data_IF_301074318768
#
_entry.id   IF_301074318768
#
_cell.length_a   1.000
_cell.length_b   1.000
_cell.length_c   1.000
_cell.angle_alpha   90.00
_cell.angle_beta   90.00
_cell.angle_gamma   90.00
#
_symmetry.space_group_name_H-M   'P 1'
#
loop_
_entity.id
_entity.type
_entity.pdbx_description
1 polymer ?
#
# COMPACT_ATOMS: atom_id res chain seq x y z
N UNK A 1 9.44 10.42 11.66
CA UNK A 1 8.40 10.85 10.48
C UNK A 1 6.79 11.15 10.96
N UNK A 2 6.50 12.05 11.15
CA UNK A 2 4.98 12.79 11.58
C UNK A 2 3.76 12.25 10.46
N UNK A 3 2.57 12.18 10.78
CA UNK A 3 1.63 11.97 10.08
C UNK A 3 1.81 13.24 9.15
N UNK A 4 1.94 14.62 9.32
CA UNK A 4 1.99 15.13 8.56
C UNK A 4 2.85 15.16 7.37
N UNK A 5 4.27 15.03 7.32
CA UNK A 5 5.35 14.24 6.27
C UNK A 5 5.00 13.49 5.90
N UNK A 6 4.48 11.98 6.69
CA UNK A 6 3.98 10.96 6.16
C UNK A 6 2.45 11.42 4.90
N UNK A 7 2.04 12.41 5.47
CA UNK A 7 0.96 11.85 4.12
C UNK A 7 1.40 13.32 2.83
N UNK A 8 2.09 14.04 3.37
CA UNK A 8 2.75 14.45 2.17
C UNK A 8 3.70 13.74 1.46
N UNK A 9 4.20 12.52 1.45
CA UNK A 9 4.91 11.70 0.94
C UNK A 9 3.93 10.67 -0.18
N UNK A 10 2.74 10.46 0.63
CA UNK A 10 1.71 9.73 0.23
C UNK A 10 1.24 10.49 -1.08
N UNK A 11 1.18 11.91 -0.87
CA UNK A 11 0.78 13.07 -2.04
C UNK A 11 1.83 13.75 -2.92
N UNK A 12 2.56 12.52 -2.92
CA UNK A 12 4.32 13.02 -3.97
C UNK A 12 3.94 13.99 -3.39
N UNK A 13 4.57 14.60 -2.54
CA UNK A 13 4.75 16.26 -1.80
C UNK A 13 4.02 17.53 -2.23
N UNK A 14 2.65 17.10 -3.12
CA UNK A 14 1.63 17.94 -3.30
C UNK A 14 1.00 18.92 -2.10
N UNK A 15 0.84 19.95 -2.15
CA UNK A 15 0.38 21.01 -0.83
C UNK A 15 -1.29 20.32 -0.74
N UNK A 16 -1.42 20.74 0.55
CA UNK A 16 -3.10 20.36 0.46
C UNK A 16 -4.23 21.16 -0.45
N UNK A 17 -3.37 22.13 -0.60
CA UNK A 17 -4.32 23.30 -1.39
C UNK A 17 -4.68 22.37 -3.01
N UNK A 18 -3.29 21.87 -3.39
CA UNK A 18 -3.47 21.33 -5.06
C UNK A 18 -4.32 20.45 -4.64
N UNK A 19 -4.02 19.34 -3.95
CA UNK A 19 -4.70 18.28 -3.97
C UNK A 19 -6.31 18.36 -3.96
N UNK A 20 -6.73 19.62 -2.90
CA UNK A 20 -8.24 19.98 -2.90
C UNK A 20 -8.43 20.33 -4.17
N UNK A 21 -7.92 21.10 -4.88
CA UNK A 21 -8.59 21.64 -5.96
C UNK A 21 -8.43 21.06 -7.35
N UNK A 22 -7.31 20.02 -7.04
CA UNK A 22 -7.09 19.08 -8.76
C UNK A 22 -7.77 18.12 -8.20
N UNK A 23 -7.80 16.80 -6.90
CA UNK A 23 -7.93 15.91 -6.82
C UNK A 23 -9.39 14.85 -6.17
N UNK A 24 -9.71 16.08 -5.05
CA UNK A 24 -10.82 16.16 -4.56
C UNK A 24 -10.37 16.46 -2.97
N UNK A 25 -11.49 17.35 -2.09
CA UNK A 25 -11.90 17.50 -1.00
C UNK A 25 -11.82 16.27 0.13
N UNK A 26 -11.83 15.11 -0.20
CA UNK A 26 -11.93 14.23 0.96
C UNK A 26 -10.70 13.76 1.22
N UNK A 27 -9.26 14.05 -0.07
CA UNK A 27 -8.11 14.29 0.12
C UNK A 27 -7.80 14.70 1.57
N UNK A 28 -7.95 15.65 1.71
CA UNK A 28 -7.56 17.10 2.58
C UNK A 28 -8.37 16.98 4.33
N UNK A 29 -9.59 16.62 3.98
CA UNK A 29 -10.68 16.11 5.28
C UNK A 29 -9.49 14.69 5.95
N UNK A 30 -9.49 13.58 5.35
CA UNK A 30 -8.23 12.78 5.46
C UNK A 30 -7.19 13.43 6.19
N UNK A 31 -6.11 14.05 5.33
CA UNK A 31 -5.03 14.28 5.78
C UNK A 31 -4.71 15.15 7.01
N UNK A 32 -5.86 15.95 7.36
CA UNK A 32 -5.92 17.03 8.66
C UNK A 32 -6.21 15.97 10.00
N UNK A 33 -7.03 14.68 9.54
CA UNK A 33 -7.26 13.81 10.89
C UNK A 33 -5.53 13.66 11.65
N UNK A 34 -5.93 13.50 13.05
CA UNK A 34 -5.22 13.37 14.00
C UNK A 34 -5.44 11.61 13.95
N UNK A 35 -4.53 10.40 13.76
CA UNK A 35 -4.28 9.25 13.46
C UNK A 35 -3.65 8.83 15.13
N UNK A 36 -3.67 7.44 15.24
CA UNK A 36 -2.75 7.15 16.44
C UNK A 36 -1.86 6.56 15.77
N UNK A 37 -0.08 6.67 15.60
CA UNK A 37 0.86 5.93 15.36
C UNK A 37 0.68 4.16 15.40
N UNK A 38 0.63 3.34 14.52
CA UNK A 38 0.44 1.78 14.52
C UNK A 38 1.92 1.15 13.78
N UNK A 39 2.13 -0.17 14.43
CA UNK A 39 2.70 -0.70 13.63
C UNK A 39 2.07 -1.46 12.52
N UNK A 40 1.90 -1.23 11.55
CA UNK A 40 1.44 -2.00 10.41
C UNK A 40 2.12 -2.84 9.43
N UNK A 41 1.59 -4.05 8.89
CA UNK A 41 2.20 -4.59 8.05
C UNK A 41 2.50 -3.78 6.47
N UNK A 42 1.68 -3.07 5.85
CA UNK A 42 1.51 -2.37 5.01
C UNK A 42 1.01 -3.31 3.44
N UNK A 43 1.76 -4.26 3.48
CA UNK A 43 1.20 -5.46 2.75
C UNK A 43 0.34 -6.98 2.85
N UNK A 44 -0.72 -6.43 3.94
CA UNK A 44 -1.41 -7.77 4.09
C UNK A 44 -2.35 -8.29 3.04
N UNK A 45 -2.16 -9.50 2.65
CA UNK A 45 -3.44 -9.57 1.81
C UNK A 45 -3.23 -11.79 2.24
N UNK A 46 -3.83 -12.33 1.87
CA UNK A 46 -3.94 -13.93 1.91
C UNK A 46 -2.63 -14.41 1.50
N UNK A 47 -2.07 -14.22 0.26
CA UNK A 47 -0.17 -15.08 0.33
C UNK A 47 0.66 -14.62 1.39
N UNK A 48 0.13 -14.05 1.45
CA UNK A 48 1.29 -13.39 3.11
C UNK A 48 0.65 -13.93 4.46
N UNK A 49 -0.64 -14.85 4.44
CA UNK A 49 -0.72 -15.24 5.64
C UNK A 49 -1.08 -17.32 5.23
N UNK A 50 -0.13 -17.53 6.69
CA UNK A 50 -0.36 -19.22 7.09
C UNK A 50 -1.30 -19.36 7.31
N UNK A 51 -2.08 -20.41 7.71
CA UNK A 51 -3.13 -21.07 7.78
C UNK A 51 -3.33 -22.42 7.81
N UNK A 52 -3.18 -23.10 9.38
CA UNK A 52 -2.92 -24.15 9.77
C UNK A 52 -4.32 -25.01 10.28
N UNK A 53 -5.01 -26.08 10.35
CA UNK A 53 -6.25 -26.19 10.74
C UNK A 53 -7.24 -25.30 11.31
N UNK A 54 -7.42 -24.60 10.58
CA UNK A 54 -8.36 -22.93 10.66
C UNK A 54 -8.15 -21.49 11.70
N UNK A 55 -6.23 -22.15 11.82
CA UNK A 55 -5.52 -21.07 12.85
C UNK A 55 -4.48 -20.05 11.75
N UNK A 56 -4.22 -19.08 11.86
CA UNK A 56 -3.40 -18.34 11.72
C UNK A 56 -2.15 -18.78 12.24
N UNK A 57 -1.21 -19.26 12.00
CA UNK A 57 0.43 -20.03 12.13
C UNK A 57 1.58 -18.92 11.74
N UNK A 58 1.95 -18.25 10.61
CA UNK A 58 2.26 -16.69 10.43
C UNK A 58 2.01 -15.79 9.82
N UNK A 59 2.73 -14.72 9.74
CA UNK A 59 2.68 -14.31 8.70
C UNK A 59 3.95 -13.52 8.32
N UNK A 60 3.47 -13.89 6.66
CA UNK A 60 5.08 -13.48 6.09
C UNK A 60 5.31 -12.39 5.51
N UNK A 61 6.29 -11.58 5.05
CA UNK A 61 6.69 -10.48 4.09
C UNK A 61 6.36 -9.16 4.59
N UNK A 62 7.12 -9.10 5.38
CA UNK A 62 7.01 -7.53 6.51
C UNK A 62 8.39 -6.58 5.48
N UNK A 63 9.29 -6.87 4.67
CA UNK A 63 9.42 -6.17 3.94
C UNK A 63 8.93 -4.40 4.17
N UNK A 64 7.62 -4.16 3.82
CA UNK A 64 6.65 -3.03 3.91
C UNK A 64 6.32 -2.46 4.66
N UNK A 65 6.94 -3.49 6.22
CA UNK A 65 5.97 -3.17 7.54
C UNK A 65 6.70 -1.66 8.34
N UNK A 66 6.22 -1.07 9.48
CA UNK A 66 6.56 -0.18 9.56
C UNK A 66 5.47 1.13 10.87
N UNK A 67 5.92 2.16 10.74
CA UNK A 67 5.43 2.98 11.71
C UNK A 67 4.28 3.58 11.08
N UNK A 68 3.18 3.85 11.10
CA UNK A 68 2.09 4.31 10.05
C UNK A 68 0.47 4.89 11.17
N UNK A 69 0.02 5.82 10.43
CA UNK A 69 -1.10 6.09 10.86
C UNK A 69 -2.11 4.74 11.20
N UNK A 70 -3.19 4.69 12.06
CA UNK A 70 -3.94 3.69 12.40
C UNK A 70 -4.52 2.57 11.07
N UNK A 71 -4.99 3.58 9.98
CA UNK A 71 -5.78 3.15 8.96
C UNK A 71 -4.66 2.37 8.22
N UNK A 72 -3.63 2.64 8.43
CA UNK A 72 -2.96 2.11 7.19
C UNK A 72 -3.00 0.78 6.56
N UNK A 73 -3.01 -0.34 7.39
CA UNK A 73 -3.38 -1.41 7.09
C UNK A 73 -4.65 -2.07 6.34
N UNK A 74 -5.30 -1.20 6.93
CA UNK A 74 -7.18 -1.09 6.28
C UNK A 74 -7.09 -0.76 4.73
N UNK A 75 -6.59 0.35 4.29
CA UNK A 75 -6.38 0.98 3.21
C UNK A 75 -4.96 0.06 2.50
N UNK A 76 -4.14 -0.08 2.73
CA UNK A 76 -3.44 -0.88 1.56
C UNK A 76 -3.83 -2.52 1.77
N UNK A 77 -3.99 -3.18 2.36
CA UNK A 77 -5.01 -4.53 2.08
C UNK A 77 -5.88 -4.38 1.15
N UNK A 78 -6.52 -3.02 0.64
CA UNK A 78 -7.49 -3.19 -0.84
C UNK A 78 -6.35 -2.85 -1.89
N UNK A 79 -5.31 -2.19 -1.89
CA UNK A 79 -4.14 -2.34 -3.02
C UNK A 79 -3.66 -3.40 -3.29
N UNK A 80 -4.23 -4.45 -3.51
CA UNK A 80 -4.20 -5.87 -3.81
C UNK A 80 -4.71 -6.23 -4.81
N UNK A 81 -4.06 -6.84 -5.99
CA UNK A 81 -4.74 -7.64 -7.02
C UNK A 81 -4.35 -9.05 -7.09
N UNK A 82 -5.38 -9.80 -6.73
CA UNK A 82 -5.82 -11.56 -6.88
C UNK A 82 -7.10 -11.53 -7.14
N UNK A 83 -7.27 -13.26 -7.81
CA UNK A 83 -8.78 -13.58 -7.46
C UNK A 83 -9.44 -13.68 -6.25
N UNK A 84 -10.48 -13.20 -6.30
CA UNK A 84 -11.20 -13.12 -4.93
C UNK A 84 -10.88 -11.93 -4.04
N UNK A 85 -10.21 -10.74 -4.49
CA UNK A 85 -11.03 -9.54 -3.94
C UNK A 85 -11.87 -9.13 -3.34
N UNK A 86 -12.59 -9.60 -4.04
CA UNK A 86 -14.15 -9.18 -2.97
C UNK A 86 -14.60 -9.56 -1.62
N UNK A 87 -14.10 -11.00 -1.99
CA UNK A 87 -14.53 -11.94 -0.43
C UNK A 87 -13.12 -11.38 0.83
N UNK A 88 -11.89 -10.37 0.08
CA UNK A 88 -10.92 -10.27 0.93
C UNK A 88 -11.61 -8.99 1.14
N UNK A 89 -11.93 -8.42 0.29
CA UNK A 89 -12.23 -6.91 1.12
C UNK A 89 -13.25 -6.94 2.09
N UNK A 90 -14.85 -7.79 2.16
CA UNK A 90 -15.44 -7.95 2.67
C UNK A 90 -14.91 -8.57 3.93
N UNK A 91 -14.19 -8.97 4.22
CA UNK A 91 -13.52 -10.06 5.62
C UNK A 91 -13.04 -8.68 5.52
N UNK A 92 -12.10 -7.97 5.75
CA UNK A 92 -11.51 -6.83 5.69
C UNK A 92 -12.26 -5.54 6.53
N UNK A 93 -13.48 -5.32 6.27
CA UNK A 93 -14.36 -4.94 6.35
C UNK A 93 -15.03 -5.10 7.47
N UNK A 94 -14.97 -6.60 7.88
CA UNK A 94 -16.13 -7.11 9.42
C UNK A 94 -14.50 -7.13 10.36
N UNK A 95 -13.11 -7.43 10.13
CA UNK A 95 -12.22 -7.77 10.96
C UNK A 95 -11.32 -6.80 11.72
N UNK A 96 -11.28 -5.20 10.86
CA UNK A 96 -10.83 -4.36 10.55
C UNK A 96 -11.77 -2.96 10.84
N UNK A 97 -11.55 -2.14 12.39
CA UNK A 97 -11.63 -0.70 11.88
C UNK A 97 -12.25 -0.08 10.86
N UNK A 98 -12.89 0.55 10.76
CA UNK A 98 -13.99 0.88 9.15
C UNK A 98 -12.56 2.46 9.62
N UNK A 99 -12.04 2.23 8.27
CA UNK A 99 -11.55 3.33 7.18
C UNK A 99 -11.85 3.44 6.26
N UNK A 100 -13.40 3.35 5.88
CA UNK A 100 -14.14 3.47 4.87
C UNK A 100 -13.62 4.85 3.75
N UNK A 101 -13.33 6.48 4.81
CA UNK A 101 -12.97 7.72 4.23
C UNK A 101 -11.69 7.89 3.38
N UNK A 102 -10.99 7.10 4.41
CA UNK A 102 -9.42 6.88 4.33
C UNK A 102 -9.12 5.99 2.58
N UNK A 103 -9.88 4.79 2.88
CA UNK A 103 -10.02 4.12 1.62
C UNK A 103 -10.30 5.01 0.59
N UNK A 104 -11.21 5.74 0.64
CA UNK A 104 -11.72 6.81 -0.85
C UNK A 104 -10.86 7.33 -0.98
N UNK A 105 -10.26 8.44 -0.22
CA UNK A 105 -9.26 9.36 -0.20
C UNK A 105 -7.70 8.83 -0.63
N UNK A 106 -7.62 7.44 -0.82
CA UNK A 106 -6.44 6.45 -0.79
C UNK A 106 -6.55 6.19 -2.39
N UNK A 107 -7.61 5.71 -2.49
CA UNK A 107 -8.44 5.21 -4.04
C UNK A 107 -7.97 6.11 -4.91
N UNK A 108 -8.50 7.45 -4.74
CA UNK A 108 -8.10 8.77 -5.30
C UNK A 108 -6.83 8.94 -5.49
N UNK A 109 -6.05 9.27 -4.71
CA UNK A 109 -4.55 9.27 -5.03
C UNK A 109 -3.81 8.11 -5.91
N UNK A 110 -4.03 6.62 -5.70
CA UNK A 110 -3.49 5.64 -6.35
C UNK A 110 -4.35 5.92 -7.99
N UNK A 111 -5.46 6.27 -8.30
CA UNK A 111 -5.45 6.75 -9.67
C UNK A 111 -4.53 8.05 -10.15
N UNK A 112 -5.02 8.46 -9.26
CA UNK A 112 -4.08 9.99 -9.94
C UNK A 112 -2.90 10.05 -9.97
N UNK A 113 -1.81 9.26 -8.81
CA UNK A 113 -0.83 9.83 -8.33
C UNK A 113 -0.34 8.71 -8.56
N UNK A 114 -0.34 7.54 -9.38
CA UNK A 114 0.12 6.12 -8.97
C UNK A 114 2.02 6.15 -8.64
N UNK A 115 2.26 5.14 -7.80
CA UNK A 115 3.37 4.97 -6.87
C UNK A 115 4.57 5.27 -7.93
N UNK A 116 5.95 6.32 -7.59
CA UNK A 116 6.64 6.10 -8.16
C UNK A 116 7.39 4.87 -8.74
N UNK A 117 7.74 3.97 -9.41
CA UNK A 117 8.58 2.99 -10.12
C UNK A 117 7.79 1.69 -9.64
N UNK A 118 6.49 1.69 -9.26
CA UNK A 118 5.80 0.20 -9.78
C UNK A 118 5.43 0.26 -11.20
N UNK A 119 5.68 -1.09 -11.61
CA UNK A 119 5.45 -1.57 -12.75
C UNK A 119 3.73 -1.99 -12.60
N UNK A 120 2.97 -1.21 -13.32
CA UNK A 120 1.82 -0.81 -13.23
C UNK A 120 1.21 -0.84 -14.35
N UNK A 121 0.28 -1.73 -14.53
CA UNK A 121 -0.93 -2.00 -15.68
C UNK A 121 -2.13 -1.70 -15.80
N UNK A 122 -2.54 -0.79 -16.35
CA UNK A 122 -4.06 -0.11 -15.68
C UNK A 122 -4.74 0.07 -17.21
N UNK A 123 -6.40 -0.23 -16.80
CA UNK A 123 -7.22 -0.06 -17.83
C UNK A 123 -8.18 0.87 -17.20
N UNK A 124 -8.55 2.50 -18.41
CA UNK A 124 -9.70 3.00 -17.81
C UNK A 124 -9.97 3.81 -19.42
N UNK A 125 -11.47 3.94 -18.87
CA UNK A 125 -12.31 4.18 -20.44
C UNK A 125 -11.66 4.04 -21.74
N UNK A 126 -11.60 2.81 -21.45
CA UNK A 126 -11.09 2.18 -23.04
C UNK A 126 -9.39 2.28 -23.57
N UNK A 127 -9.03 3.11 -22.79
CA UNK A 127 -7.29 2.46 -22.94
C UNK A 127 -6.66 2.35 -21.79
N UNK A 128 -5.60 1.52 -22.47
CA UNK A 128 -4.87 0.79 -21.65
C UNK A 128 -3.46 1.02 -21.07
N UNK A 129 -3.14 1.26 -19.97
CA UNK A 129 -1.59 1.78 -19.95
C UNK A 129 -0.92 0.97 -19.69
N UNK A 130 0.77 1.58 -19.42
CA UNK A 130 1.62 0.27 -18.67
C UNK A 130 2.76 1.70 -17.79
N UNK A 131 2.91 1.42 -16.25
CA UNK A 131 4.51 1.89 -16.12
C UNK A 131 5.40 0.86 -16.09
N UNK A 132 6.46 1.20 -16.46
CA UNK A 132 7.62 0.55 -16.92
C UNK A 132 8.42 0.00 -15.56
N UNK A 133 8.18 1.17 -14.31
CA UNK A 133 8.58 0.80 -12.87
C UNK A 133 10.04 1.63 -12.96
N UNK A 134 10.32 0.85 -11.37
CA UNK A 134 11.73 1.38 -11.84
C UNK A 134 12.48 0.24 -11.83
N UNK A 135 13.74 0.17 -12.02
CA UNK A 135 14.74 -0.94 -11.78
C UNK A 135 15.49 -1.19 -10.93
N UNK A 136 15.93 -2.03 -10.44
CA UNK A 136 16.38 -2.45 -9.03
C UNK A 136 18.07 -1.43 -9.13
N UNK A 137 18.02 -1.13 -7.78
CA UNK A 137 19.37 -0.34 -7.69
C UNK A 137 20.52 -0.89 -7.82
N UNK A 138 21.73 -0.75 -8.82
CA UNK A 138 22.69 -1.24 -9.04
C UNK A 138 23.24 -1.94 -7.94
N UNK A 139 23.46 -1.46 -6.66
CA UNK A 139 24.01 -2.20 -5.33
C UNK A 139 23.24 -3.69 -5.50
N UNK A 140 21.97 -3.55 -5.22
CA UNK A 140 20.88 -4.96 -5.26
C UNK A 140 21.78 -5.92 -6.13
N UNK A 141 21.59 -5.26 -7.57
CA UNK A 141 22.13 -6.59 -8.59
C UNK A 141 23.12 -7.13 -8.59
N UNK A 142 24.69 -6.05 -7.89
CA UNK A 142 25.89 -6.38 -7.50
C UNK A 142 25.69 -7.74 -6.50
N UNK A 143 25.35 -7.46 -5.66
CA UNK A 143 24.58 -8.22 -4.24
C UNK A 143 24.52 -9.74 -4.71
N UNK A 144 23.68 -9.93 -5.91
CA UNK A 144 23.04 -11.26 -6.23
C UNK A 144 24.02 -11.79 -7.26
N UNK A 145 25.12 -10.98 -7.78
CA UNK A 145 26.18 -11.51 -8.79
C UNK A 145 26.82 -12.60 -8.23
N UNK A 146 27.15 -12.43 -6.90
CA UNK A 146 28.33 -13.30 -6.27
C UNK A 146 27.21 -14.60 -5.72
N UNK A 147 26.48 -14.99 -6.32
CA UNK A 147 25.39 -16.20 -5.42
C UNK A 147 25.81 -17.24 -4.02
N UNK A 148 25.66 -16.85 -3.31
CA UNK A 148 25.34 -17.58 -2.23
C UNK A 148 25.53 -19.83 -2.62
N UNK A 149 26.39 -20.28 -2.27
CA UNK A 149 26.37 -21.64 -2.41
C UNK A 149 25.84 -21.92 -1.39
N UNK A 150 25.18 -23.58 -1.46
CA UNK A 150 24.12 -24.13 -0.69
C UNK A 150 24.92 -24.86 0.17
N UNK A 151 26.51 -24.31 0.84
CA UNK A 151 27.02 -24.99 1.74
C UNK A 151 26.70 -23.91 2.87
N UNK A 152 25.92 -23.08 3.05
CA UNK A 152 26.00 -22.06 4.65
C UNK A 152 24.56 -22.42 5.38
N UNK A 153 23.59 -23.20 5.44
CA UNK A 153 23.08 -24.20 5.88
C UNK A 153 23.36 -25.11 7.10
#
# INVERSE_FOLDING_TARGET
MTHDEFHSLVRATASLEDVTCMLSEEIAKVHTRRYQTRFAHADLCPRNIIVKGGRIVAILDWAFAGWYPEYWDFTRAHYNLFSGQDRWEECLRLVMPCYEMELRAERILWDRLPEPGATLSWFRNGVRGRTEGSAPAAAWLQARRGGRQPADL
#
